data_IF_122168277033
#
_entry.id   IF_122168277033
#
_cell.length_a   1.000
_cell.length_b   1.000
_cell.length_c   1.000
_cell.angle_alpha   90.00
_cell.angle_beta   90.00
_cell.angle_gamma   90.00
#
_symmetry.space_group_name_H-M   'P 1'
#
loop_
_entity.id
_entity.type
_entity.pdbx_description
1 polymer ?
#
# COMPACT_ATOMS: atom_id res chain seq x y z
N UNK A 1 -21.46 40.67 14.88
CA UNK A 1 -20.81 40.48 13.52
C UNK A 1 -19.58 40.42 14.56
N UNK A 2 -18.86 38.95 14.63
CA UNK A 2 -17.15 38.70 15.52
C UNK A 2 -18.26 36.92 16.43
N UNK A 3 -17.95 35.91 15.19
CA UNK A 3 -17.93 34.91 15.81
C UNK A 3 -17.20 33.94 15.09
N UNK A 4 -17.17 34.40 13.47
CA UNK A 4 -16.11 33.45 12.65
C UNK A 4 -15.29 33.43 12.46
N UNK A 5 -14.34 34.68 12.68
CA UNK A 5 -12.86 34.52 12.61
C UNK A 5 -12.10 33.69 13.70
N UNK A 6 -12.87 32.82 14.59
CA UNK A 6 -11.91 32.24 15.49
C UNK A 6 -12.04 30.71 15.47
N UNK A 7 -13.15 30.33 14.99
CA UNK A 7 -12.84 28.81 14.19
C UNK A 7 -11.89 28.25 12.76
N UNK A 8 -11.88 29.06 11.84
CA UNK A 8 -10.94 29.24 11.17
C UNK A 8 -9.35 28.75 11.43
N UNK A 9 -8.87 29.76 12.95
CA UNK A 9 -7.54 29.56 13.02
C UNK A 9 -7.35 28.43 14.08
N UNK A 10 -8.05 27.82 14.36
CA UNK A 10 -8.26 26.77 15.68
C UNK A 10 -8.00 25.40 14.58
N UNK A 11 -8.77 25.41 13.37
CA UNK A 11 -8.61 24.41 12.07
C UNK A 11 -7.23 24.46 11.46
N UNK A 12 -6.94 25.46 11.25
CA UNK A 12 -5.39 25.60 10.27
C UNK A 12 -4.46 25.27 11.34
N UNK A 13 -3.96 25.94 12.86
CA UNK A 13 -3.51 25.76 13.65
C UNK A 13 -3.11 24.01 13.88
N UNK A 14 -4.11 22.99 14.17
CA UNK A 14 -4.07 21.17 14.54
C UNK A 14 -3.95 20.94 12.62
N UNK A 15 -4.34 21.44 11.68
CA UNK A 15 -3.45 20.79 10.65
C UNK A 15 -2.11 20.53 10.45
N UNK A 16 -1.61 21.82 10.60
CA UNK A 16 0.21 22.85 10.95
C UNK A 16 0.34 21.25 11.85
N UNK A 17 -0.08 20.94 13.05
CA UNK A 17 0.61 20.27 13.94
C UNK A 17 0.24 18.91 13.06
N UNK A 18 -0.55 18.37 13.29
CA UNK A 18 -0.92 17.45 12.65
C UNK A 18 0.04 16.90 11.19
N UNK A 19 0.62 17.68 9.99
CA UNK A 19 1.59 17.96 8.93
C UNK A 19 2.95 17.96 9.52
N UNK A 20 3.14 18.62 11.02
CA UNK A 20 4.40 18.83 11.32
C UNK A 20 4.72 17.61 11.98
N UNK A 21 3.88 16.86 12.77
CA UNK A 21 3.99 15.78 13.13
C UNK A 21 3.84 14.07 12.55
N UNK A 22 3.41 14.52 11.01
CA UNK A 22 3.78 13.43 10.19
C UNK A 22 5.31 13.52 9.31
N UNK A 23 5.37 14.93 9.51
CA UNK A 23 6.98 15.16 8.57
C UNK A 23 8.29 14.56 9.76
N UNK A 24 7.94 14.94 11.15
CA UNK A 24 8.53 14.74 12.20
C UNK A 24 8.95 12.64 11.95
N UNK A 25 7.64 12.31 11.88
CA UNK A 25 7.72 10.74 11.80
C UNK A 25 8.44 10.26 10.41
N UNK A 26 8.36 11.09 9.25
CA UNK A 26 8.52 10.32 8.13
C UNK A 26 10.49 10.59 8.24
N UNK A 27 10.88 12.11 8.79
CA UNK A 27 12.24 12.40 9.18
C UNK A 27 12.92 11.03 10.19
N UNK A 28 12.31 10.72 10.82
CA UNK A 28 12.52 9.30 12.29
C UNK A 28 12.64 8.53 11.19
N UNK A 29 11.79 8.23 10.04
CA UNK A 29 12.32 6.70 9.46
C UNK A 29 13.41 6.40 8.58
N UNK A 30 13.83 8.08 8.09
CA UNK A 30 15.28 8.29 7.38
C UNK A 30 16.13 8.22 8.29
N UNK A 31 16.17 8.19 9.94
CA UNK A 31 17.14 7.92 10.41
C UNK A 31 17.65 6.09 10.84
N UNK A 32 16.51 5.70 10.10
CA UNK A 32 16.68 3.84 9.93
C UNK A 32 16.71 3.53 8.72
N UNK A 33 16.92 4.35 7.82
CA UNK A 33 17.75 4.15 6.30
C UNK A 33 16.55 3.70 5.82
N UNK A 34 15.27 3.89 5.82
CA UNK A 34 14.47 4.44 4.58
C UNK A 34 15.22 5.55 3.86
N UNK A 35 14.55 5.21 2.52
CA UNK A 35 14.91 6.28 1.28
C UNK A 35 13.17 7.12 0.69
N UNK A 36 13.40 8.30 0.74
CA UNK A 36 12.58 8.94 0.32
C UNK A 36 12.71 9.11 -1.15
N UNK A 37 11.21 7.87 -1.49
CA UNK A 37 11.13 8.15 -3.52
C UNK A 37 11.54 9.05 -4.21
N UNK A 38 12.61 9.31 -4.85
CA UNK A 38 12.54 10.60 -5.80
C UNK A 38 12.32 9.81 -7.22
N UNK A 39 10.65 10.38 -7.44
CA UNK A 39 10.39 10.51 -8.70
C UNK A 39 11.49 11.99 -9.41
N UNK A 40 12.19 11.93 -10.59
CA UNK A 40 12.26 12.75 -11.06
C UNK A 40 10.97 12.98 -12.05
N UNK A 41 10.87 14.37 -12.36
CA UNK A 41 9.65 14.84 -13.44
C UNK A 41 9.50 14.79 -14.54
N UNK A 42 10.71 13.64 -15.32
CA UNK A 42 10.77 13.34 -16.60
C UNK A 42 10.90 12.14 -17.29
N UNK A 43 10.27 10.75 -16.22
CA UNK A 43 9.85 9.66 -17.05
C UNK A 43 8.19 9.49 -17.08
N UNK A 44 8.13 9.39 -18.39
CA UNK A 44 6.87 9.98 -19.22
C UNK A 44 6.37 8.07 -19.34
N UNK A 45 5.09 7.69 -19.00
CA UNK A 45 4.32 6.73 -19.66
C UNK A 45 3.30 7.00 -20.60
N UNK A 46 2.56 6.28 -20.93
CA UNK A 46 1.28 6.76 -22.14
C UNK A 46 0.25 6.03 -21.49
N UNK A 47 -0.59 6.87 -21.16
CA UNK A 47 -1.98 6.78 -20.69
C UNK A 47 -3.13 6.35 -21.51
N UNK A 48 -4.24 5.45 -21.04
CA UNK A 48 -5.19 4.96 -21.84
C UNK A 48 -5.27 5.21 -23.12
N UNK A 49 -5.30 6.76 -23.24
CA UNK A 49 -5.40 7.42 -24.74
C UNK A 49 -4.18 7.74 -25.93
N UNK A 50 -2.92 7.57 -25.10
CA UNK A 50 -1.55 7.28 -25.59
C UNK A 50 -1.54 8.59 -25.36
N UNK A 51 -1.53 9.32 -24.39
CA UNK A 51 -1.18 10.85 -24.17
C UNK A 51 0.43 10.55 -23.22
N UNK A 52 1.29 11.05 -23.37
CA UNK A 52 2.49 11.06 -22.10
C UNK A 52 2.18 11.67 -21.23
N UNK A 53 2.22 11.25 -19.95
CA UNK A 53 1.78 11.04 -18.84
C UNK A 53 3.04 11.06 -17.55
N UNK A 54 3.28 11.90 -16.46
CA UNK A 54 4.18 11.69 -15.46
C UNK A 54 4.34 9.82 -14.91
N UNK A 55 5.05 9.29 -14.59
CA UNK A 55 4.63 7.80 -13.90
C UNK A 55 4.16 8.18 -12.48
N UNK A 56 3.78 9.31 -11.97
CA UNK A 56 3.70 10.19 -10.48
C UNK A 56 2.22 10.69 -10.55
N UNK A 57 1.84 11.18 -11.77
CA UNK A 57 0.67 11.36 -12.27
C UNK A 57 -0.29 9.78 -12.90
N UNK A 58 0.33 9.42 -13.61
CA UNK A 58 -0.55 8.21 -13.54
C UNK A 58 -0.66 7.42 -12.29
N UNK A 59 0.05 7.02 -11.60
CA UNK A 59 -0.48 6.64 -10.01
C UNK A 59 -1.22 7.56 -8.87
N UNK A 60 -0.82 8.90 -9.45
CA UNK A 60 -2.12 9.77 -8.90
C UNK A 60 -3.60 9.37 -9.01
N UNK A 61 -3.33 9.63 -10.69
CA UNK A 61 -4.86 9.37 -11.38
C UNK A 61 -5.58 8.26 -10.97
N UNK A 62 -4.73 6.82 -10.76
CA UNK A 62 -5.32 5.55 -10.63
C UNK A 62 -5.75 5.70 -8.79
N UNK A 63 -5.85 7.01 -8.28
CA UNK A 63 -6.94 6.65 -6.68
C UNK A 63 -7.66 6.94 -7.36
N UNK A 64 -8.34 7.18 -8.03
CA UNK A 64 -10.47 7.60 -8.43
C UNK A 64 -10.44 6.17 -9.09
N UNK A 65 -9.85 5.47 -9.46
CA UNK A 65 -9.69 3.82 -10.41
C UNK A 65 -10.02 3.04 -9.05
N UNK A 66 -9.10 3.54 -8.15
CA UNK A 66 -9.27 2.35 -6.60
C UNK A 66 -10.42 2.65 -6.04
N UNK A 67 -10.87 3.61 -6.32
CA UNK A 67 -12.38 3.64 -5.36
C UNK A 67 -13.31 2.96 -6.17
N UNK A 68 -12.98 2.97 -7.49
CA UNK A 68 -13.82 1.20 -8.03
C UNK A 68 -14.55 0.55 -7.89
N UNK A 69 -15.31 0.01 -8.03
CA UNK A 69 -15.78 -1.70 -7.30
C UNK A 69 -14.77 -3.06 -7.78
N UNK A 70 -14.24 -3.37 -7.12
CA UNK A 70 -13.29 -4.26 -7.54
C UNK A 70 -14.03 -5.27 -7.23
N UNK A 71 -13.37 -6.37 -7.73
CA UNK A 71 -13.73 -7.61 -7.38
C UNK A 71 -13.01 -8.46 -6.62
N UNK A 72 -12.31 -8.26 -6.22
CA UNK A 72 -11.24 -8.38 -5.17
C UNK A 72 -10.68 -7.57 -3.96
N UNK A 73 -10.15 -8.16 -2.90
CA UNK A 73 -9.61 -6.91 -2.01
C UNK A 73 -8.50 -6.22 -2.51
N UNK A 74 -8.10 -5.14 -2.33
CA UNK A 74 -6.71 -4.49 -2.01
C UNK A 74 -5.65 -4.43 -1.24
N UNK A 75 -4.33 -4.62 -1.92
CA UNK A 75 -2.85 -5.25 -1.72
C UNK A 75 -2.53 -4.07 -1.11
N UNK A 76 -2.36 -4.03 -0.02
CA UNK A 76 -1.03 -2.92 1.06
C UNK A 76 0.28 -3.27 1.13
N UNK A 77 1.26 -2.81 0.57
CA UNK A 77 2.40 -2.39 0.78
C UNK A 77 2.97 -1.78 1.81
N UNK A 78 2.95 -1.37 3.02
CA UNK A 78 3.50 -0.12 3.76
C UNK A 78 4.99 -0.33 3.91
N UNK A 79 6.10 0.91 3.33
CA UNK A 79 7.21 1.08 3.29
C UNK A 79 7.76 -0.33 2.93
N UNK A 80 7.78 -0.63 1.06
CA UNK A 80 8.54 -2.01 0.74
C UNK A 80 9.98 -1.61 0.62
N UNK A 81 10.88 -2.23 0.73
CA UNK A 81 12.17 -2.04 0.57
C UNK A 81 12.88 -3.23 -0.88
N UNK A 82 12.21 -3.73 -0.86
CA UNK A 82 13.04 -4.96 -1.86
C UNK A 82 12.09 -4.66 -3.31
N UNK A 83 12.77 -3.87 -4.30
CA UNK A 83 12.09 -4.02 -5.55
C UNK A 83 11.60 -4.77 -6.39
N UNK A 84 12.28 -6.11 -6.12
CA UNK A 84 11.88 -7.38 -6.67
C UNK A 84 10.06 -7.90 -6.21
N UNK A 85 10.20 -7.84 -4.64
CA UNK A 85 8.88 -7.83 -4.14
C UNK A 85 7.74 -6.87 -4.84
N UNK A 86 8.21 -5.79 -5.11
CA UNK A 86 7.00 -4.68 -5.53
C UNK A 86 7.12 -5.34 -6.99
N UNK A 87 7.74 -5.33 -7.82
CA UNK A 87 7.56 -5.74 -8.68
C UNK A 87 6.73 -7.05 -9.28
N UNK A 88 7.38 -8.25 -8.32
CA UNK A 88 5.97 -9.22 -8.35
C UNK A 88 4.79 -8.97 -7.48
N UNK A 89 4.42 -8.04 -6.55
CA UNK A 89 3.25 -7.96 -6.35
C UNK A 89 2.33 -6.82 -7.54
N UNK A 90 2.78 -5.90 -8.22
CA UNK A 90 2.15 -5.25 -9.38
C UNK A 90 1.78 -6.63 -10.35
N UNK A 91 2.61 -7.24 -10.94
CA UNK A 91 2.17 -8.38 -11.31
C UNK A 91 1.07 -9.29 -11.22
N UNK A 92 1.16 -9.77 -9.54
CA UNK A 92 -0.15 -10.19 -8.65
C UNK A 92 -1.18 -9.19 -9.37
N UNK A 93 -1.11 -8.28 -8.80
CA UNK A 93 -1.98 -7.68 -8.58
C UNK A 93 -3.30 -7.42 -10.41
N UNK A 94 -2.07 -7.26 -11.24
CA UNK A 94 -2.44 -7.14 -12.81
C UNK A 94 -3.56 -8.62 -13.26
N UNK A 95 -3.10 -9.42 -12.81
CA UNK A 95 -3.54 -10.70 -13.29
C UNK A 95 -4.41 -11.15 -12.28
N UNK A 96 -4.74 -10.13 -11.08
CA UNK A 96 -5.83 -10.74 -10.21
C UNK A 96 -7.15 -9.42 -10.49
N UNK A 97 -6.92 -8.55 -11.40
CA UNK A 97 -7.77 -7.17 -10.94
C UNK A 97 -7.65 -6.45 -9.88
N UNK A 98 -6.47 -6.99 -8.88
CA UNK A 98 -6.36 -6.34 -7.22
C UNK A 98 -5.79 -5.13 -7.37
N UNK A 99 -6.03 -4.17 -6.82
CA UNK A 99 -5.10 -2.53 -7.00
C UNK A 99 -4.29 -2.50 -5.77
N UNK A 100 -2.97 -2.31 -6.13
CA UNK A 100 -1.67 -2.35 -5.43
C UNK A 100 -1.17 -0.78 -4.68
N UNK A 101 -1.73 -0.99 -3.52
CA UNK A 101 -1.05 0.35 -2.75
C UNK A 101 -0.04 0.33 -2.44
N UNK A 102 0.42 1.36 -2.53
CA UNK A 102 2.23 1.45 -2.22
C UNK A 102 2.28 2.40 -1.08
N UNK A 103 2.48 2.39 0.10
CA UNK A 103 3.07 3.53 0.89
C UNK A 103 4.42 3.70 1.38
N UNK A 104 4.55 4.92 1.22
CA UNK A 104 5.98 5.48 1.49
C UNK A 104 6.38 5.60 3.33
N UNK A 105 7.47 5.87 3.09
CA UNK A 105 8.76 5.86 2.12
C UNK A 105 9.33 4.47 1.54
N UNK A 106 9.76 4.74 0.47
CA UNK A 106 9.69 3.27 -0.29
C UNK A 106 11.46 3.33 -0.38
N UNK A 107 11.79 1.65 -0.15
CA UNK A 107 13.45 1.97 0.36
C UNK A 107 13.96 1.83 -1.29
N UNK A 108 13.59 2.06 -2.06
CA UNK A 108 13.65 1.75 -3.76
C UNK A 108 13.59 2.90 -4.39
N UNK A 109 13.80 3.76 -5.45
CA UNK A 109 13.23 4.71 -6.89
C UNK A 109 12.37 3.45 -7.43
N UNK A 110 11.25 3.94 -7.58
CA UNK A 110 10.55 3.35 -8.75
C UNK A 110 11.02 3.23 -10.33
N UNK A 111 12.24 3.58 -10.24
CA UNK A 111 12.93 3.85 -11.91
C UNK A 111 13.76 2.49 -11.71
N UNK A 112 14.39 2.27 -10.81
CA UNK A 112 14.93 0.96 -10.67
C UNK A 112 14.68 0.15 -11.69
N UNK A 113 15.45 -0.23 -12.31
CA UNK A 113 16.10 -1.16 -13.22
C UNK A 113 15.52 -3.08 -13.18
N UNK A 114 15.34 -3.18 -11.81
CA UNK A 114 15.32 -4.33 -11.31
C UNK A 114 13.44 -4.44 -11.16
N UNK A 115 12.87 -3.15 -11.17
CA UNK A 115 11.25 -3.08 -11.25
C UNK A 115 11.46 -3.21 -12.62
N UNK A 116 12.07 -2.73 -13.64
CA UNK A 116 11.87 -2.90 -14.95
C UNK A 116 12.09 -3.96 -15.66
N UNK A 117 12.76 -5.03 -15.15
CA UNK A 117 13.28 -6.30 -15.57
C UNK A 117 12.50 -7.43 -14.93
N UNK A 118 11.32 -6.57 -14.02
CA UNK A 118 10.03 -7.50 -13.95
C UNK A 118 9.05 -7.67 -14.69
N UNK A 119 9.56 -7.07 -15.82
CA UNK A 119 8.60 -6.79 -17.38
C UNK A 119 7.44 -6.24 -17.39
N UNK A 120 7.27 -5.59 -16.36
CA UNK A 120 5.97 -4.34 -16.19
C UNK A 120 6.07 -3.64 -17.36
N UNK A 121 4.47 -3.42 -17.78
CA UNK A 121 4.32 -2.73 -18.75
C UNK A 121 3.32 -1.80 -18.07
N UNK A 122 3.22 -0.50 -19.19
CA UNK A 122 2.22 0.34 -18.91
C UNK A 122 0.81 -0.32 -18.00
N UNK A 123 0.11 -1.60 -18.84
CA UNK A 123 -0.93 -1.81 -17.85
C UNK A 123 -1.18 -2.50 -16.34
N UNK A 124 -0.03 -2.96 -16.48
CA UNK A 124 0.35 -3.74 -15.22
C UNK A 124 0.46 -2.36 -14.04
N UNK A 125 1.17 -1.10 -15.21
CA UNK A 125 0.81 -0.09 -13.84
C UNK A 125 0.01 0.73 -13.26
N UNK A 126 -1.40 0.30 -14.07
CA UNK A 126 -2.37 1.22 -14.00
C UNK A 126 -3.53 0.76 -13.17
N UNK A 127 -2.60 -0.74 -12.02
CA UNK A 127 -3.20 -1.21 -10.83
C UNK A 127 -2.31 -1.03 -10.08
N UNK A 128 -1.52 0.22 -9.68
CA UNK A 128 -0.52 0.62 -8.69
C UNK A 128 -1.15 2.57 -8.56
N UNK A 129 -1.38 1.98 -6.97
CA UNK A 129 -1.43 3.79 -6.53
C UNK A 129 -0.46 3.69 -5.27
N UNK A 130 0.13 5.43 -5.47
CA UNK A 130 1.10 5.58 -4.41
C UNK A 130 0.55 6.51 -3.24
N UNK A 131 0.73 6.27 -1.89
CA UNK A 131 0.26 7.02 -0.70
C UNK A 131 1.43 7.83 -0.06
N UNK A 132 1.61 9.08 -0.28
CA UNK A 132 2.79 9.68 0.55
C UNK A 132 3.03 9.12 2.03
N UNK A 133 1.87 8.56 2.77
CA UNK A 133 2.30 8.39 3.72
C UNK A 133 0.60 7.84 4.11
N UNK A 134 0.63 6.44 5.44
CA UNK A 134 -0.59 5.91 5.93
C UNK A 134 -1.64 6.54 6.14
N UNK A 135 -1.65 7.69 6.69
CA UNK A 135 -2.93 8.68 6.70
C UNK A 135 -3.74 8.43 5.62
N UNK A 136 -2.58 9.10 4.64
CA UNK A 136 -3.57 9.23 3.15
C UNK A 136 -3.78 8.09 2.74
N UNK A 137 -3.96 6.85 2.40
CA UNK A 137 -4.62 5.57 2.67
C UNK A 137 -5.63 5.48 3.20
N UNK A 138 -5.51 6.09 4.60
CA UNK A 138 -6.64 5.71 5.52
C UNK A 138 -7.64 6.58 5.10
N UNK A 139 -7.63 8.06 4.66
CA UNK A 139 -8.49 8.96 4.30
C UNK A 139 -8.83 8.21 3.09
N UNK A 140 -8.11 8.13 2.17
CA UNK A 140 -8.88 8.39 0.41
C UNK A 140 -9.51 6.40 0.53
N UNK A 141 -9.84 5.50 1.51
CA UNK A 141 -10.63 4.48 1.72
C UNK A 141 -10.99 4.34 2.91
N UNK A 142 -11.97 5.56 3.23
CA UNK A 142 -12.62 5.68 4.42
C UNK A 142 -13.35 4.35 5.17
N UNK A 143 -14.07 3.71 4.36
CA UNK A 143 -15.26 2.33 4.63
C UNK A 143 -14.29 1.06 4.30
N UNK A 144 -12.95 1.34 3.78
CA UNK A 144 -12.10 -0.36 4.07
C UNK A 144 -12.09 -0.58 5.26
N UNK A 145 -11.68 -1.92 5.33
CA UNK A 145 -11.48 -2.64 6.35
C UNK A 145 -10.08 -2.79 6.50
N UNK A 146 -9.22 -2.62 7.28
CA UNK A 146 -7.50 -2.84 7.38
C UNK A 146 -7.28 -4.26 8.06
N UNK A 147 -6.97 -5.37 6.89
CA UNK A 147 -6.28 -6.67 7.78
C UNK A 147 -4.80 -6.80 7.74
N UNK A 148 -4.28 -6.40 8.82
CA UNK A 148 -2.53 -6.49 8.84
C UNK A 148 -2.42 -8.08 8.88
N UNK A 149 -1.17 -8.53 7.65
CA UNK A 149 -0.68 -9.68 7.66
C UNK A 149 0.69 -9.77 8.37
N UNK A 150 0.73 -10.58 10.07
CA UNK A 150 1.91 -10.19 10.68
C UNK A 150 2.13 -11.66 11.34
N UNK A 151 3.46 -12.16 11.28
CA UNK A 151 3.40 -13.38 11.97
C UNK A 151 3.00 -14.08 13.33
N UNK A 152 3.52 -12.53 13.99
CA UNK A 152 2.76 -12.55 15.21
C UNK A 152 0.94 -12.78 15.81
N UNK A 153 0.32 -12.80 14.61
CA UNK A 153 -1.15 -12.70 14.94
C UNK A 153 -1.47 -13.95 15.41
N UNK A 154 -2.60 -14.42 16.09
CA UNK A 154 -3.17 -15.34 16.64
C UNK A 154 -3.76 -16.09 15.79
N UNK A 155 -4.50 -15.26 14.61
CA UNK A 155 -5.86 -15.58 13.93
C UNK A 155 -5.07 -16.24 12.64
N UNK A 156 -5.86 -17.60 11.91
CA UNK A 156 -5.12 -17.34 10.58
C UNK A 156 -6.02 -17.04 9.76
N UNK A 157 -5.06 -16.44 8.58
CA UNK A 157 -6.10 -15.65 7.31
C UNK A 157 -6.94 -16.54 6.94
N UNK A 158 -7.48 -17.52 7.06
CA UNK A 158 -8.63 -18.09 6.13
C UNK A 158 -9.85 -18.35 7.24
N UNK A 159 -9.58 -17.74 8.16
CA UNK A 159 -10.53 -17.40 9.31
C UNK A 159 -11.39 -16.13 9.07
N UNK A 160 -10.79 -15.35 8.27
CA UNK A 160 -11.31 -14.16 8.21
C UNK A 160 -12.46 -14.39 7.08
N UNK A 161 -13.95 -13.83 6.67
CA UNK A 161 -14.59 -13.12 6.22
C UNK A 161 -14.49 -12.00 4.94
N UNK A 162 -13.43 -12.26 3.88
CA UNK A 162 -12.84 -11.48 2.94
C UNK A 162 -14.18 -10.63 2.28
N UNK A 163 -14.20 -8.89 2.13
CA UNK A 163 -15.21 -8.42 1.38
C UNK A 163 -14.22 -7.57 0.49
N UNK A 164 -14.54 -7.19 -0.77
CA UNK A 164 -14.08 -6.88 -2.14
C UNK A 164 -13.11 -5.22 -1.36
N UNK A 165 -13.57 -4.65 -0.51
CA UNK A 165 -13.50 -3.44 0.16
C UNK A 165 -11.99 -3.35 1.06
N UNK A 166 -11.96 -4.83 1.35
CA UNK A 166 -10.81 -4.84 2.27
C UNK A 166 -9.32 -4.53 1.73
N UNK A 167 -8.55 -4.05 2.51
CA UNK A 167 -7.08 -3.59 2.46
C UNK A 167 -6.49 -4.91 2.84
N UNK A 168 -5.77 -5.35 2.50
CA UNK A 168 -5.08 -6.54 3.01
C UNK A 168 -3.07 -5.92 3.00
N UNK A 169 -2.79 -5.42 4.54
CA UNK A 169 -1.93 -4.92 4.26
C UNK A 169 -0.54 -5.84 5.00
N UNK A 170 0.24 -5.68 4.42
CA UNK A 170 1.88 -6.33 4.49
C UNK A 170 2.94 -5.31 4.30
N UNK A 171 3.67 -5.53 5.57
CA UNK A 171 5.26 -4.87 5.87
C UNK A 171 5.36 -4.15 7.05
N UNK A 172 6.33 -3.64 7.39
CA UNK A 172 7.60 -3.29 6.68
C UNK A 172 8.62 -4.41 6.13
N UNK A 173 8.99 -4.68 4.89
CA UNK A 173 10.30 -6.00 4.72
C UNK A 173 10.91 -6.24 5.79
N UNK A 174 11.57 -7.16 6.40
CA UNK A 174 12.71 -7.50 7.28
C UNK A 174 13.61 -6.72 7.06
N UNK A 175 13.97 -6.12 8.50
CA UNK A 175 15.17 -5.60 8.33
C UNK A 175 15.44 -4.91 9.81
N UNK A 176 16.57 -4.91 10.46
CA UNK A 176 16.97 -4.25 11.75
C UNK A 176 16.32 -2.96 12.64
N UNK A 177 14.76 -3.01 11.50
CA UNK A 177 14.73 -1.65 11.42
C UNK A 177 12.90 -1.86 12.61
N UNK A 178 12.57 -1.07 13.51
CA UNK A 178 11.13 -1.11 13.95
C UNK A 178 10.44 -0.60 13.58
N UNK A 179 9.12 -0.97 13.28
CA UNK A 179 8.59 -0.38 12.89
C UNK A 179 7.75 0.53 13.71
N UNK A 180 8.63 1.77 13.49
CA UNK A 180 8.77 2.86 13.99
C UNK A 180 7.03 3.45 14.63
N UNK A 181 6.29 3.50 14.18
CA UNK A 181 4.88 3.69 13.43
C UNK A 181 3.85 2.60 14.20
N UNK A 182 4.41 1.79 14.09
CA UNK A 182 3.29 0.17 14.97
C UNK A 182 1.97 0.11 13.98
N UNK A 183 1.96 0.34 12.71
CA UNK A 183 1.23 0.26 11.84
C UNK A 183 0.68 -0.60 11.76
N UNK A 184 0.76 -1.99 11.87
CA UNK A 184 1.13 -3.36 11.58
C UNK A 184 -0.11 -3.78 12.90
N UNK A 185 -0.18 -2.94 14.01
CA UNK A 185 -0.95 -3.03 15.08
C UNK A 185 -1.64 -1.49 15.59
N UNK A 186 -1.81 -0.87 14.71
CA UNK A 186 -2.13 0.92 14.71
C UNK A 186 -3.74 0.57 14.70
N UNK A 187 -4.31 1.92 14.98
CA UNK A 187 -6.01 2.19 15.68
C UNK A 187 -6.80 1.83 14.58
N UNK A 188 -6.06 1.92 12.87
CA UNK A 188 -7.06 1.38 11.99
C UNK A 188 -6.77 0.14 11.19
N UNK A 189 -5.93 -0.73 11.81
CA UNK A 189 -6.19 -2.65 11.68
C UNK A 189 -7.00 -2.38 12.58
N UNK A 190 -8.17 -3.50 11.46
CA UNK A 190 -9.69 -3.65 12.00
C UNK A 190 -9.38 -5.47 12.61
N UNK A 191 -8.11 -6.45 12.01
CA UNK A 191 -8.18 -7.80 12.14
C UNK A 191 -6.36 -7.85 11.84
N UNK A 192 -5.90 -8.37 12.85
CA UNK A 192 -4.31 -9.00 12.58
C UNK A 192 -4.22 -10.61 11.81
N UNK A 193 -4.18 -11.06 11.44
CA UNK A 193 -4.15 -12.69 10.68
C UNK A 193 -2.42 -13.39 10.66
N UNK A 194 -2.55 -14.22 10.69
CA UNK A 194 -1.49 -14.70 10.09
C UNK A 194 -1.31 -15.74 8.99
N UNK A 195 -0.23 -16.29 7.87
CA UNK A 195 -0.21 -17.57 7.50
C UNK A 195 0.53 -18.64 8.24
N UNK A 196 0.05 -19.75 8.54
CA UNK A 196 0.80 -20.81 9.08
C UNK A 196 2.08 -20.99 8.91
N UNK A 197 3.26 -21.05 9.14
CA UNK A 197 4.42 -21.63 8.74
C UNK A 197 4.83 -22.32 9.89
N UNK A 198 5.69 -23.14 9.32
CA UNK A 198 6.47 -24.44 10.80
C UNK A 198 7.34 -23.61 11.91
N UNK A 199 7.28 -23.75 13.15
CA UNK A 199 8.25 -23.31 14.07
C UNK A 199 9.47 -23.56 13.44
N UNK A 200 10.30 -22.11 13.77
CA UNK A 200 12.03 -22.06 13.96
C UNK A 200 12.54 -21.72 12.51
N UNK A 201 11.63 -21.63 11.59
CA UNK A 201 11.83 -21.51 10.01
C UNK A 201 12.04 -20.04 9.77
N UNK A 202 11.97 -18.85 8.88
CA UNK A 202 12.38 -17.86 8.09
C UNK A 202 10.91 -18.03 7.61
N UNK A 203 10.52 -16.58 7.54
CA UNK A 203 9.55 -15.93 7.03
C UNK A 203 9.64 -16.04 5.22
N UNK A 204 8.02 -16.78 5.20
CA UNK A 204 8.18 -16.36 3.57
C UNK A 204 8.22 -15.08 3.18
N UNK A 205 8.52 -15.06 1.72
CA UNK A 205 8.41 -13.90 1.22
C UNK A 205 7.49 -12.77 0.87
N UNK A 206 7.41 -11.94 1.15
CA UNK A 206 6.58 -11.13 1.25
C UNK A 206 5.63 -11.32 -0.21
N UNK A 207 6.17 -11.17 -0.86
CA UNK A 207 4.83 -10.83 -2.48
C UNK A 207 4.04 -12.93 -2.45
N UNK A 208 4.96 -13.58 -1.83
CA UNK A 208 4.21 -15.25 -1.68
C UNK A 208 3.49 -14.89 -0.69
N UNK A 209 3.34 -14.03 0.50
CA UNK A 209 2.61 -14.30 1.61
C UNK A 209 1.15 -13.61 1.01
N UNK A 210 1.10 -12.61 -0.19
CA UNK A 210 0.39 -11.56 -0.63
C UNK A 210 -0.53 -12.46 -1.59
N UNK A 211 0.44 -13.48 -2.23
CA UNK A 211 -0.79 -14.23 -3.45
C UNK A 211 -1.40 -15.23 -2.83
N UNK A 212 -0.46 -15.80 -1.63
CA UNK A 212 -1.87 -16.71 -0.93
C UNK A 212 -2.33 -16.02 -0.11
N UNK A 213 -2.82 -14.60 0.37
CA UNK A 213 -3.66 -13.86 0.78
C UNK A 213 -4.67 -13.46 -0.34
N UNK A 214 -4.09 -13.09 -1.68
CA UNK A 214 -5.40 -12.23 -2.40
C UNK A 214 -6.03 -13.27 -3.22
N UNK A 215 -5.34 -14.78 -3.33
CA UNK A 215 -6.09 -16.04 -3.80
C UNK A 215 -7.10 -16.50 -2.98
N UNK A 216 -7.00 -16.74 -1.67
CA UNK A 216 -7.73 -17.30 -0.68
C UNK A 216 -8.74 -16.32 -0.63
N UNK A 217 -8.82 -15.19 -0.88
CA UNK A 217 -9.93 -13.90 -0.54
C UNK A 217 -10.71 -13.78 -1.59
N UNK A 218 -10.08 -14.31 -3.29
CA UNK A 218 -10.60 -14.31 -4.47
C UNK A 218 -11.39 -15.50 -4.45
N UNK A 219 -10.89 -16.59 -3.62
CA UNK A 219 -11.77 -17.78 -3.80
C UNK A 219 -12.72 -17.64 -2.84
N UNK A 220 -13.31 -16.71 -2.13
CA UNK A 220 -14.34 -16.94 -1.20
C UNK A 220 -15.34 -15.82 -1.81
N UNK A 221 -14.32 -14.97 -2.69
CA UNK A 221 -15.64 -13.84 -3.34
C UNK A 221 -15.77 -14.90 -4.65
N UNK A 222 -15.81 -16.19 -4.83
CA UNK A 222 -15.92 -16.64 -6.02
C UNK A 222 -15.30 -16.81 -7.50
N UNK A 223 -13.85 -15.88 -7.20
CA UNK A 223 -12.90 -16.04 -8.14
C UNK A 223 -13.79 -15.00 -9.83
N UNK A 224 -14.69 -13.86 -9.13
CA UNK A 224 -15.38 -13.42 -9.79
C UNK A 224 -14.20 -12.35 -10.95
N UNK A 225 -14.89 -12.22 -12.11
CA UNK A 225 -13.83 -11.71 -12.99
C UNK A 225 -12.61 -13.16 -13.61
N UNK A 226 -12.21 -13.98 -13.22
CA UNK A 226 -11.24 -15.21 -13.47
C UNK A 226 -11.99 -15.77 -14.40
N UNK A 227 -10.85 -16.16 -15.60
CA UNK A 227 -11.26 -17.40 -16.59
C UNK A 227 -11.19 -18.71 -16.23
#
# INVERSE_FOLDING_TARGET
MTNEEHTDNAQGATRDAETQAAEAKVEKMFEYGYRKSNYGPDELVTDAHGNPISVVDAMLSAKDAAKAETSTPHLCYYSPRIPGNTGSAIRLCAVTGTILHLVEPLGFNLRDTKLRRAGLDYHDMAHVVLHPNFEDLVESMPDSRIIAFTAHATKLYIDIEYKPTDILLFGPEPGNIPDPMDIMAGPHVAEQVRLPMRPSLRSLNLTNCASIAIYEAWRQLGFKGGA
#
